data_IF_072767154793
#
_entry.id   IF_072767154793
#
_cell.length_a   1.000
_cell.length_b   1.000
_cell.length_c   1.000
_cell.angle_alpha   90.00
_cell.angle_beta   90.00
_cell.angle_gamma   90.00
#
_symmetry.space_group_name_H-M   'P 1'
#
loop_
_entity.id
_entity.type
_entity.pdbx_description
1 polymer ?
#
# COMPACT_ATOMS: atom_id res chain seq x y z
N UNK A 1 13.51 25.71 14.85
CA UNK A 1 12.85 24.91 13.72
C UNK A 1 11.99 24.16 14.42
N UNK A 2 10.78 24.15 14.94
CA UNK A 2 9.84 23.01 15.48
C UNK A 2 9.74 22.47 14.09
N UNK A 3 9.84 21.20 14.84
CA UNK A 3 8.98 19.61 13.57
C UNK A 3 7.39 20.20 13.92
N UNK A 4 7.00 20.43 13.11
CA UNK A 4 5.18 20.26 12.95
C UNK A 4 5.52 18.69 12.29
N UNK A 5 5.28 17.78 13.41
CA UNK A 5 4.97 16.34 13.27
C UNK A 5 3.75 16.41 12.84
N UNK A 6 3.49 16.03 11.81
CA UNK A 6 2.37 16.05 11.16
C UNK A 6 1.49 14.47 11.97
N UNK A 7 0.42 15.06 12.23
CA UNK A 7 -0.45 14.16 13.09
C UNK A 7 -0.55 12.86 12.06
N UNK A 8 -0.66 12.62 11.10
CA UNK A 8 -0.09 11.29 10.12
C UNK A 8 1.12 10.96 10.74
N UNK A 9 2.15 10.71 10.34
CA UNK A 9 2.92 10.78 10.83
C UNK A 9 3.40 9.69 12.17
N UNK A 10 3.24 10.51 13.11
CA UNK A 10 2.88 9.65 14.69
C UNK A 10 1.72 8.54 14.47
N UNK A 11 0.52 8.71 13.25
CA UNK A 11 -0.09 7.54 13.60
C UNK A 11 0.27 6.42 12.68
N UNK A 12 1.12 6.77 11.59
CA UNK A 12 1.86 6.00 11.17
C UNK A 12 2.94 5.12 11.37
N UNK A 13 3.45 5.84 12.70
CA UNK A 13 4.72 5.09 13.45
C UNK A 13 4.04 3.83 14.05
N UNK A 14 2.73 4.17 14.35
CA UNK A 14 1.76 3.07 15.55
C UNK A 14 1.63 2.09 14.77
N UNK A 15 1.62 1.96 13.47
CA UNK A 15 1.24 0.96 12.41
C UNK A 15 2.10 0.18 12.43
N UNK A 16 3.42 0.39 12.91
CA UNK A 16 4.82 -0.56 13.01
C UNK A 16 4.29 -1.72 13.79
N UNK A 17 4.43 -2.75 13.05
CA UNK A 17 4.40 -4.59 13.45
C UNK A 17 2.63 -4.68 13.44
N UNK A 18 2.01 -3.66 13.28
CA UNK A 18 0.52 -3.93 12.69
C UNK A 18 -0.16 -4.75 11.45
N UNK A 19 -1.07 -5.46 11.81
CA UNK A 19 -1.74 -6.32 10.52
C UNK A 19 -2.21 -5.32 10.41
N UNK A 20 -2.08 -5.49 8.51
CA UNK A 20 -2.86 -4.64 7.38
C UNK A 20 -4.28 -4.63 8.36
N UNK A 21 -5.11 -5.55 8.40
CA UNK A 21 -6.56 -5.92 8.78
C UNK A 21 -7.18 -5.04 10.26
N UNK A 22 -5.91 -4.66 10.91
CA UNK A 22 -6.14 -3.86 12.26
C UNK A 22 -5.82 -2.73 11.83
N UNK A 23 -5.48 -1.95 11.05
CA UNK A 23 -5.00 -0.63 10.25
C UNK A 23 -6.12 0.04 9.64
N UNK A 24 -7.07 -1.28 9.14
CA UNK A 24 -8.10 -1.29 7.69
C UNK A 24 -9.04 0.53 7.98
N UNK A 25 -9.67 0.03 9.43
CA UNK A 25 -10.46 1.28 9.31
C UNK A 25 -9.85 2.80 9.42
N UNK A 26 -8.99 2.88 10.30
CA UNK A 26 -7.61 4.14 10.76
C UNK A 26 -7.40 4.51 8.86
N UNK A 27 -6.83 3.65 7.37
CA UNK A 27 -6.49 3.41 6.39
C UNK A 27 -7.03 4.82 5.72
N UNK A 28 -8.48 5.15 5.56
CA UNK A 28 -9.50 6.14 4.92
C UNK A 28 -8.95 6.99 5.67
N UNK A 29 -8.64 7.76 6.88
CA UNK A 29 -7.73 8.49 7.61
C UNK A 29 -6.97 8.80 7.10
N UNK A 30 -5.87 8.44 6.83
CA UNK A 30 -4.28 7.89 6.31
C UNK A 30 -4.40 8.64 5.08
N UNK A 31 -4.98 7.51 4.16
CA UNK A 31 -5.29 7.88 2.61
C UNK A 31 -6.02 9.79 2.48
N UNK A 32 -6.57 9.89 3.11
CA UNK A 32 -7.59 11.24 3.14
C UNK A 32 -6.31 12.39 3.27
N UNK A 33 -5.40 12.39 4.10
CA UNK A 33 -4.05 13.08 4.28
C UNK A 33 -2.69 13.00 3.82
N UNK A 34 -2.56 11.84 2.81
CA UNK A 34 -1.58 11.46 2.23
C UNK A 34 -1.93 10.41 1.58
N UNK A 35 -0.86 9.70 0.48
CA UNK A 35 -0.75 8.41 -0.40
C UNK A 35 0.18 7.34 0.52
N UNK A 36 -0.67 6.54 0.88
CA UNK A 36 0.20 5.06 1.18
C UNK A 36 0.17 4.02 0.26
N UNK A 37 1.86 3.79 -0.04
CA UNK A 37 1.98 2.63 -0.87
C UNK A 37 2.30 1.36 -0.06
N UNK A 38 1.36 -0.10 -0.16
CA UNK A 38 2.72 -1.28 0.30
C UNK A 38 3.30 -1.71 -0.33
N UNK A 39 4.68 -1.91 -0.30
CA UNK A 39 5.63 -2.62 -0.62
C UNK A 39 6.09 -4.08 -0.36
N UNK A 40 6.41 -4.61 -0.98
CA UNK A 40 6.41 -6.54 -0.28
C UNK A 40 8.40 -6.21 0.58
N UNK A 41 8.34 -7.23 1.39
CA UNK A 41 10.27 -7.46 1.93
C UNK A 41 10.73 -7.53 1.03
N UNK A 42 10.83 -8.22 0.04
CA UNK A 42 11.97 -8.43 -1.20
C UNK A 42 11.85 -7.08 -1.83
N UNK A 43 11.52 -6.25 -1.74
CA UNK A 43 11.27 -4.97 -2.24
C UNK A 43 12.89 -4.10 -1.37
N UNK A 44 13.13 -4.56 -0.16
CA UNK A 44 13.98 -3.64 0.74
C UNK A 44 15.31 -3.07 0.04
N UNK A 45 15.53 -3.89 -0.74
CA UNK A 45 16.80 -3.20 -1.51
C UNK A 45 16.70 -1.84 -2.19
N UNK A 46 15.09 -1.76 -2.65
CA UNK A 46 15.01 -0.57 -3.34
C UNK A 46 14.20 0.09 -2.44
N UNK A 47 13.13 -0.16 -1.04
CA UNK A 47 13.11 0.26 -0.39
C UNK A 47 14.05 1.34 0.25
N UNK A 48 15.23 0.73 0.72
CA UNK A 48 16.24 1.77 1.06
C UNK A 48 16.77 2.33 0.00
N UNK A 49 16.78 2.48 -1.24
CA UNK A 49 16.96 3.38 -1.88
C UNK A 49 15.86 4.06 -2.62
N UNK A 50 14.53 4.37 -2.09
CA UNK A 50 13.89 4.87 -2.08
C UNK A 50 13.87 6.26 -3.12
N UNK A 51 13.50 6.19 -4.49
CA UNK A 51 13.85 7.63 -4.93
C UNK A 51 14.93 8.75 -4.41
N UNK A 52 15.96 7.62 -5.05
CA UNK A 52 17.45 8.68 -5.00
C UNK A 52 17.35 9.60 -6.82
N UNK A 53 17.20 8.93 -7.43
CA UNK A 53 16.38 9.66 -9.40
C UNK A 53 15.36 8.67 -9.83
N UNK A 54 14.03 9.22 -10.27
CA UNK A 54 13.13 8.67 -10.77
C UNK A 54 13.55 8.05 -12.00
N UNK A 55 14.66 7.50 -12.29
CA UNK A 55 14.83 6.63 -13.45
C UNK A 55 14.44 5.38 -13.28
N UNK A 56 13.00 5.40 -13.66
CA UNK A 56 12.34 4.12 -13.65
C UNK A 56 13.80 2.91 -14.16
N UNK A 57 13.85 2.08 -13.98
CA UNK A 57 14.24 0.89 -14.10
C UNK A 57 13.36 -0.21 -14.71
N UNK A 58 13.55 -0.18 -15.72
CA UNK A 58 12.95 -1.36 -16.67
C UNK A 58 12.55 -2.49 -15.86
N UNK A 59 12.77 -2.58 -15.03
CA UNK A 59 12.86 -3.80 -13.47
C UNK A 59 11.96 -3.62 -12.68
N UNK A 60 11.16 -2.57 -12.57
CA UNK A 60 10.58 -2.02 -11.04
C UNK A 60 8.85 -2.19 -11.56
N UNK A 61 8.60 -3.31 -12.77
CA UNK A 61 7.64 -3.57 -12.82
C UNK A 61 7.78 -4.91 -12.09
N UNK A 62 8.56 -5.76 -11.78
CA UNK A 62 8.29 -6.80 -11.25
C UNK A 62 8.86 -7.06 -9.45
N UNK A 63 8.32 -5.71 -8.67
CA UNK A 63 8.36 -5.54 -7.50
C UNK A 63 6.68 -5.47 -7.07
N UNK A 64 5.94 -6.19 -6.18
CA UNK A 64 4.23 -6.55 -5.65
C UNK A 64 4.48 -4.87 -5.19
N UNK A 65 3.93 -4.36 -5.55
CA UNK A 65 3.14 -2.87 -4.50
C UNK A 65 1.69 -2.50 -5.58
N UNK A 66 1.04 -2.23 -4.15
CA UNK A 66 -0.52 -1.94 -4.44
C UNK A 66 -0.84 -0.55 -3.58
N UNK A 67 -1.20 -0.01 -3.60
CA UNK A 67 -2.06 1.33 -2.90
C UNK A 67 -2.99 1.09 -1.59
N UNK A 68 -3.11 1.67 -0.77
CA UNK A 68 -3.70 1.13 0.58
C UNK A 68 -5.49 1.62 0.02
N UNK A 69 -5.62 2.35 -0.47
CA UNK A 69 -6.98 2.65 -0.85
C UNK A 69 -7.53 1.51 -1.45
N UNK A 70 -6.93 0.34 -2.25
CA UNK A 70 -7.48 -0.52 -2.70
C UNK A 70 -7.99 -1.60 -1.93
N UNK A 71 -7.44 -1.58 -0.63
CA UNK A 71 -8.04 -3.12 0.09
C UNK A 71 -9.44 -1.99 1.02
N UNK A 72 -9.46 -0.88 1.00
CA UNK A 72 -10.97 -0.37 1.98
C UNK A 72 -12.18 -0.63 0.01
N UNK A 73 -11.77 -1.08 -0.83
CA UNK A 73 -13.19 -1.25 -1.98
C UNK A 73 -13.21 -2.82 -1.77
N UNK A 74 -12.59 -3.47 -0.81
CA UNK A 74 -12.48 -4.82 -0.85
C UNK A 74 -13.87 -5.04 -0.16
N UNK A 75 -14.78 -5.79 -1.05
CA UNK A 75 -15.87 -6.34 -0.58
C UNK A 75 -15.82 -7.91 0.63
N UNK A 76 -16.92 -8.65 0.92
CA UNK A 76 -16.81 -9.05 2.41
C UNK A 76 -15.89 -10.31 1.37
N UNK A 77 -16.51 -10.92 0.27
CA UNK A 77 -15.54 -12.20 -0.11
C UNK A 77 -14.02 -11.69 -0.55
N UNK A 78 -14.37 -10.67 -1.23
CA UNK A 78 -12.83 -9.74 -1.42
C UNK A 78 -11.62 -10.74 -0.67
N UNK A 79 -12.04 -9.88 1.18
CA UNK A 79 -11.68 -9.88 2.24
C UNK A 79 -11.51 -11.24 2.76
N UNK A 80 -12.22 -11.92 2.22
CA UNK A 80 -11.72 -13.43 2.69
C UNK A 80 -10.68 -14.05 1.47
N UNK A 81 -11.25 -13.72 0.15
CA UNK A 81 -10.19 -14.11 -0.62
C UNK A 81 -8.52 -13.67 -0.76
N UNK A 82 -8.41 -12.50 -0.45
CA UNK A 82 -7.17 -11.52 -0.13
C UNK A 82 -7.28 -11.67 1.60
N UNK A 83 -7.69 -13.28 2.65
CA UNK A 83 -7.20 -12.78 3.96
C UNK A 83 -5.61 -12.84 3.75
N UNK A 84 -5.00 -13.64 3.47
CA UNK A 84 -3.11 -13.78 3.68
C UNK A 84 -2.92 -12.10 3.35
N UNK A 85 -3.11 -11.69 2.07
CA UNK A 85 -2.37 -9.78 2.00
C UNK A 85 -3.24 -9.32 3.44
N UNK A 86 -4.22 -8.95 3.98
CA UNK A 86 -4.95 -8.45 5.07
C UNK A 86 -4.02 -8.87 6.27
N UNK A 87 -3.42 -10.68 6.37
CA UNK A 87 -2.98 -10.67 7.87
C UNK A 87 -1.38 -10.16 7.14
N UNK A 88 -0.57 -9.91 6.30
CA UNK A 88 0.47 -9.20 6.02
C UNK A 88 0.74 -8.24 6.94
N UNK A 89 2.18 -8.42 7.39
CA UNK A 89 2.71 -7.28 8.62
C UNK A 89 3.59 -5.89 8.17
N UNK A 90 3.10 -4.76 8.68
CA UNK A 90 3.88 -3.37 8.13
C UNK A 90 4.97 -3.80 9.30
N UNK A 91 6.23 -4.12 8.11
CA UNK A 91 7.68 -3.88 8.99
C UNK A 91 8.03 -2.60 9.46
N UNK A 92 8.08 -1.17 8.43
CA UNK A 92 8.40 -0.40 8.19
C UNK A 92 7.70 0.79 7.69
N UNK A 93 7.84 1.94 7.39
CA UNK A 93 6.73 2.95 6.96
C UNK A 93 8.07 4.18 6.76
N UNK A 94 8.26 4.70 5.66
CA UNK A 94 9.21 5.49 5.51
C UNK A 94 8.08 6.90 4.27
N UNK A 95 8.00 7.83 4.61
CA UNK A 95 8.15 9.13 3.92
C UNK A 95 8.55 9.54 3.10
N UNK A 96 8.02 10.03 1.68
CA UNK A 96 8.51 9.81 0.24
C UNK A 96 8.07 11.53 -0.03
N UNK A 97 8.73 11.81 -1.20
CA UNK A 97 8.25 13.41 -1.71
C UNK A 97 6.61 12.92 -2.56
N UNK A 98 6.24 11.97 -2.78
CA UNK A 98 4.98 11.16 -3.19
C UNK A 98 3.94 11.03 -2.17
N UNK A 99 4.20 10.98 -0.75
CA UNK A 99 3.29 10.42 -0.04
C UNK A 99 3.95 8.96 1.28
N UNK A 100 3.57 8.68 1.66
CA UNK A 100 4.12 7.21 2.58
C UNK A 100 3.93 5.90 2.19
N UNK A 101 5.44 4.91 2.40
CA UNK A 101 5.65 3.65 1.92
C UNK A 101 6.07 2.85 2.81
N UNK A 102 4.95 1.74 3.26
CA UNK A 102 4.83 1.13 4.09
C UNK A 102 5.16 -0.66 3.65
N UNK A 103 6.85 -1.15 4.62
CA UNK A 103 7.10 -1.97 3.86
C UNK A 103 6.12 -3.44 4.10
N UNK A 104 5.94 -4.22 3.78
CA UNK A 104 4.71 -5.21 4.52
C UNK A 104 5.94 -6.67 4.39
N UNK A 105 5.61 -7.80 5.35
CA UNK A 105 6.09 -8.94 5.45
C UNK A 105 4.89 -9.87 5.77
N UNK A 106 4.99 -10.92 5.22
CA UNK A 106 4.10 -12.51 5.95
C UNK A 106 3.30 -12.54 4.93
N UNK A 107 3.50 -12.32 3.80
CA UNK A 107 2.79 -12.21 2.79
C UNK A 107 3.60 -12.90 1.45
N UNK A 108 3.09 -13.15 0.16
CA UNK A 108 3.98 -14.07 -0.94
C UNK A 108 3.97 -12.88 -1.74
N UNK A 109 5.08 -12.63 -2.30
CA UNK A 109 5.40 -11.21 -3.45
C UNK A 109 4.18 -12.04 -4.67
N UNK A 110 3.47 -12.98 -4.79
CA UNK A 110 2.97 -13.55 -5.77
C UNK A 110 1.01 -13.20 -5.19
N UNK A 111 1.09 -13.28 -4.04
CA UNK A 111 -0.53 -12.90 -3.73
C UNK A 111 -0.61 -11.73 -4.08
N UNK A 112 0.86 -10.56 -3.32
CA UNK A 112 0.48 -9.40 -3.54
C UNK A 112 0.29 -8.87 -5.44
N UNK A 113 1.15 -9.41 -6.26
CA UNK A 113 0.71 -8.76 -7.98
C UNK A 113 -0.64 -9.38 -8.09
N UNK A 114 -0.57 -10.54 -7.63
CA UNK A 114 -2.32 -10.96 -7.61
C UNK A 114 -2.87 -10.45 -7.42
N UNK A 115 -3.32 -9.43 -6.52
CA UNK A 115 -4.25 -8.70 -5.79
C UNK A 115 -4.36 -6.75 -6.51
N UNK A 116 -2.59 -6.90 -6.62
CA UNK A 116 -2.61 -5.46 -7.41
C UNK A 116 -3.26 -5.80 -9.35
N UNK A 117 -2.69 -6.80 -9.68
CA UNK A 117 -3.37 -6.92 -11.10
C UNK A 117 -5.38 -7.30 -10.75
N UNK A 118 -5.75 -7.89 -9.82
CA UNK A 118 -7.15 -7.58 -9.74
C UNK A 118 -7.62 -6.99 -9.46
N UNK A 119 -7.40 -5.63 -8.32
CA UNK A 119 -7.44 -4.40 -8.46
C UNK A 119 -7.35 -3.48 -9.78
N UNK A 120 -6.63 -3.92 -10.69
CA UNK A 120 -5.92 -3.05 -11.90
C UNK A 120 -7.49 -3.48 -12.97
N UNK A 121 -6.90 -4.47 -12.97
CA UNK A 121 -8.68 -4.97 -13.78
C UNK A 121 -9.89 -4.36 -12.93
N UNK A 122 -10.30 -4.48 -11.67
CA UNK A 122 -11.28 -4.14 -11.67
C UNK A 122 -11.32 -2.81 -11.97
N UNK A 123 -10.50 -1.62 -11.99
CA UNK A 123 -10.36 -0.17 -12.14
C UNK A 123 -10.45 -0.15 -13.68
N UNK A 124 -10.11 -0.77 -14.73
CA UNK A 124 -9.61 -0.62 -15.56
C UNK A 124 -11.40 -0.96 -16.05
N UNK A 125 -12.09 -2.13 -15.79
CA UNK A 125 -13.41 -2.20 -15.82
C UNK A 125 -14.35 -1.53 -15.56
N UNK A 126 -14.27 -0.40 -14.64
CA UNK A 126 -14.89 0.77 -13.69
C UNK A 126 -15.01 1.75 -14.77
N UNK A 127 -13.34 1.81 -15.07
CA UNK A 127 -13.45 3.30 -16.26
C UNK A 127 -14.03 3.27 -17.77
N UNK A 128 -14.21 1.28 -18.27
CA UNK A 128 -14.63 1.31 -19.50
C UNK A 128 -16.63 1.25 -19.14
N UNK A 129 -16.77 1.33 -18.21
CA UNK A 129 -18.46 1.07 -17.51
C UNK A 129 -18.89 2.58 -17.56
N UNK A 130 -17.55 3.60 -17.78
CA UNK A 130 -17.72 5.19 -17.78
C UNK A 130 -18.83 5.38 -16.46
N UNK A 131 -18.83 6.95 -16.52
CA UNK A 131 -19.31 7.16 -15.24
C UNK A 131 -20.92 6.61 -15.15
N UNK A 132 -20.93 5.90 -14.30
CA UNK A 132 -22.56 5.48 -14.21
C UNK A 132 -23.19 6.87 -13.55
N UNK A 133 -23.97 7.52 -14.17
CA UNK A 133 -25.06 8.81 -14.00
C UNK A 133 -25.55 8.96 -12.08
#
# INVERSE_FOLDING_TARGET
MRKIEHKSDSQLAAFKGAQIREILPQLSEVEATGHLVFAHEDSETEWDSCFEEMGVSEDAADFPMFDASSLLELTAFGREQYGKVLDARIEDIKEIPFGHVALISGVEPEEMARFADDYANFMEAEEQMGPVM
#
